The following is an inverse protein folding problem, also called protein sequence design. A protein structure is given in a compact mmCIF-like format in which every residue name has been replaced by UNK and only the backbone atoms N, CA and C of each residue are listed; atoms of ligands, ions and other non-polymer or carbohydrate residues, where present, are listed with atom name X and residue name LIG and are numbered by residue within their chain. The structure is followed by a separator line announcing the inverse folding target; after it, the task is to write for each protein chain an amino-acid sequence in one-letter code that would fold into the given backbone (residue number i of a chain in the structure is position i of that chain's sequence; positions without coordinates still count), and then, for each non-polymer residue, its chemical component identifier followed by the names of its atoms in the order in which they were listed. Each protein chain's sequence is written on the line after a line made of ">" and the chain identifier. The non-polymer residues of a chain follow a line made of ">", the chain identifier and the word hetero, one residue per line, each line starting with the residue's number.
data_IF_713530850588
#
_entry.id   IF_713530850588
#
_cell.length_a   1.000
_cell.length_b   1.000
_cell.length_c   1.000
_cell.angle_alpha   90.00
_cell.angle_beta   90.00
_cell.angle_gamma   90.00
#
_symmetry.space_group_name_H-M   'P 1'
#
loop_
_entity.id
_entity.type
_entity.pdbx_description
1 polymer ?
#
# COMPACT_ATOMS: atom_id res chain seq x y z
N UNK A 1 9.65 3.13 22.89
CA UNK A 1 10.56 1.92 21.73
C UNK A 1 9.30 2.23 20.62
N UNK A 2 9.77 1.92 19.73
CA UNK A 2 8.96 1.71 18.43
C UNK A 2 9.18 -0.14 17.76
N UNK A 3 7.71 -0.34 17.27
CA UNK A 3 7.86 -1.75 16.93
C UNK A 3 7.10 -1.61 15.36
N UNK A 4 8.02 -1.98 14.50
CA UNK A 4 7.57 -1.69 12.99
C UNK A 4 6.81 -2.83 12.48
N UNK A 5 5.66 -2.45 11.44
CA UNK A 5 5.03 -3.71 10.91
C UNK A 5 5.11 -4.73 11.41
N UNK A 6 4.02 -4.79 12.47
CA UNK A 6 3.62 -5.88 13.32
C UNK A 6 2.75 -6.30 12.24
N UNK A 7 2.38 -6.61 11.31
CA UNK A 7 1.46 -7.27 10.46
C UNK A 7 2.82 -8.73 9.98
N UNK A 8 4.43 -8.82 9.97
CA UNK A 8 5.33 -9.52 9.56
C UNK A 8 5.42 -10.43 10.83
N UNK A 9 4.68 -10.08 12.26
CA UNK A 9 5.10 -10.44 13.17
C UNK A 9 4.10 -11.76 13.16
N UNK A 10 3.42 -12.33 12.28
CA UNK A 10 1.96 -12.78 12.85
C UNK A 10 1.49 -13.67 11.54
N UNK A 11 1.43 -15.32 11.97
CA UNK A 11 0.99 -15.73 10.20
C UNK A 11 -0.45 -16.68 10.64
N UNK A 12 -0.99 -16.52 9.26
CA UNK A 12 -2.68 -16.99 9.47
C UNK A 12 -2.48 -19.06 9.78
N UNK A 13 -1.69 -19.53 10.87
CA UNK A 13 -1.49 -20.80 11.45
C UNK A 13 -2.05 -20.44 12.62
N UNK A 14 -2.30 -21.95 12.86
CA UNK A 14 -2.71 -22.38 14.41
C UNK A 14 -2.04 -21.84 15.79
N UNK A 15 -0.74 -21.53 15.35
CA UNK A 15 0.78 -21.00 16.46
C UNK A 15 0.80 -19.40 15.97
N UNK A 16 -0.04 -19.20 15.13
CA UNK A 16 0.67 -17.83 13.72
C UNK A 16 0.66 -16.29 14.92
N UNK A 17 0.41 -16.41 15.99
CA UNK A 17 0.24 -15.40 16.94
C UNK A 17 1.05 -15.33 17.98
N UNK A 18 1.97 -16.36 18.77
CA UNK A 18 2.81 -16.78 19.66
C UNK A 18 3.59 -15.46 19.69
N UNK A 19 4.18 -15.06 18.86
CA UNK A 19 5.24 -14.07 18.75
C UNK A 19 4.50 -12.66 18.94
N UNK A 20 3.01 -12.35 18.40
CA UNK A 20 2.32 -11.25 18.78
C UNK A 20 2.44 -11.10 20.34
N UNK A 21 2.37 -12.74 20.95
CA UNK A 21 1.99 -12.21 22.69
C UNK A 21 3.13 -12.38 23.21
N UNK A 22 4.60 -12.94 22.46
CA UNK A 22 6.11 -12.22 23.08
C UNK A 22 5.68 -10.71 23.47
N UNK A 23 5.87 -10.04 22.43
CA UNK A 23 5.73 -8.51 22.16
C UNK A 23 4.72 -8.16 22.92
N UNK A 24 3.45 -8.36 23.24
CA UNK A 24 2.54 -7.97 23.82
C UNK A 24 2.83 -7.86 25.63
N UNK A 25 3.39 -9.39 26.01
CA UNK A 25 3.82 -9.60 27.01
C UNK A 25 5.51 -8.67 27.46
N UNK A 26 6.22 -8.32 26.68
CA UNK A 26 7.30 -7.57 26.67
C UNK A 26 6.52 -6.02 27.35
N UNK A 27 5.54 -5.81 26.31
CA UNK A 27 5.07 -4.33 26.73
C UNK A 27 4.75 -4.21 27.76
N UNK A 28 3.77 -5.24 28.28
CA UNK A 28 3.23 -5.42 29.87
C UNK A 28 4.12 -4.84 30.44
N UNK A 29 5.36 -5.94 30.83
CA UNK A 29 6.33 -5.75 31.69
C UNK A 29 6.89 -4.56 31.57
N UNK A 30 7.09 -4.06 30.31
CA UNK A 30 7.89 -2.84 30.75
C UNK A 30 7.21 -1.33 30.41
N UNK A 31 5.60 -1.45 30.05
CA UNK A 31 5.34 -0.21 29.89
C UNK A 31 5.09 0.66 31.04
N UNK A 32 5.22 0.74 32.21
CA UNK A 32 5.96 1.56 33.35
C UNK A 32 6.74 2.39 33.03
N UNK A 33 7.88 2.06 32.44
CA UNK A 33 8.86 2.75 32.19
C UNK A 33 9.71 3.35 30.58
N UNK A 34 8.70 2.38 29.64
CA UNK A 34 8.53 2.54 28.42
C UNK A 34 7.51 3.15 27.73
N UNK A 35 7.59 3.74 27.12
CA UNK A 35 6.38 4.02 25.87
C UNK A 35 6.86 3.55 25.04
N UNK A 36 6.01 2.30 23.93
CA UNK A 36 5.83 1.85 23.18
C UNK A 36 5.02 1.94 21.73
N UNK A 37 5.59 2.48 20.96
CA UNK A 37 4.88 2.88 19.69
C UNK A 37 4.59 2.09 18.52
N UNK A 38 3.68 1.05 18.13
CA UNK A 38 3.54 0.12 17.12
C UNK A 38 2.36 0.38 16.05
N UNK A 39 2.74 0.43 14.60
CA UNK A 39 2.33 0.43 14.27
C UNK A 39 2.07 -1.17 13.08
N UNK A 40 0.60 -1.19 12.65
CA UNK A 40 0.74 -2.36 11.84
C UNK A 40 -0.21 -1.60 10.92
N UNK A 41 0.17 -2.78 9.06
CA UNK A 41 -1.53 -1.97 8.18
C UNK A 41 -3.00 -2.58 8.84
N UNK A 42 -3.76 -1.35 8.41
CA UNK A 42 -4.66 -1.69 9.01
C UNK A 42 -5.46 -2.92 8.47
N UNK A 43 -5.23 -3.89 7.26
CA UNK A 43 -6.16 -5.13 7.15
C UNK A 43 -5.58 -5.93 8.14
N UNK A 44 -4.03 -6.31 8.53
CA UNK A 44 -3.95 -7.03 9.20
C UNK A 44 -4.48 -6.90 10.77
N UNK A 45 -4.21 -5.35 11.38
CA UNK A 45 -5.14 -5.21 12.33
C UNK A 45 -6.38 -5.28 12.34
N UNK A 46 -7.16 -5.38 11.84
CA UNK A 46 -9.03 -5.24 11.71
C UNK A 46 -9.17 -6.96 11.81
N UNK A 47 -7.95 -7.90 11.05
CA UNK A 47 -8.30 -8.84 11.03
C UNK A 47 -8.00 -9.69 11.95
N UNK A 48 -6.46 -9.65 12.65
CA UNK A 48 -5.50 -9.87 13.85
C UNK A 48 -6.65 -9.37 15.08
N UNK A 49 -7.39 -8.77 15.03
CA UNK A 49 -8.31 -7.54 16.16
C UNK A 49 -9.63 -8.85 16.38
N UNK A 50 -9.79 -8.66 15.27
CA UNK A 50 -10.94 -10.42 15.26
C UNK A 50 -10.82 -11.81 15.86
N UNK A 51 -9.59 -12.02 15.73
CA UNK A 51 -9.57 -13.54 15.80
C UNK A 51 -8.82 -13.47 18.02
N UNK A 52 -8.19 -12.00 17.83
CA UNK A 52 -7.45 -11.84 19.11
C UNK A 52 -7.47 -10.17 19.45
N UNK A 53 -8.36 -9.74 20.82
CA UNK A 53 -8.69 -8.47 21.00
C UNK A 53 -7.40 -7.60 21.01
N UNK A 54 -6.67 -7.40 20.48
CA UNK A 54 -5.06 -6.78 20.65
C UNK A 54 -4.99 -5.57 21.05
N UNK A 55 -6.23 -4.66 20.82
CA UNK A 55 -6.60 -3.07 21.25
C UNK A 55 -5.97 -3.13 22.32
N UNK A 56 -6.91 -4.15 23.54
CA UNK A 56 -6.64 -4.13 24.26
C UNK A 56 -5.09 -4.08 25.29
N UNK A 57 -4.31 -4.45 24.37
CA UNK A 57 -2.83 -3.94 24.83
C UNK A 57 -2.19 -2.60 25.09
N UNK A 58 -3.08 -1.85 24.05
CA UNK A 58 -2.70 -0.29 24.21
C UNK A 58 -3.41 0.43 24.57
N UNK A 59 -3.19 1.59 25.24
CA UNK A 59 -3.96 2.80 25.81
C UNK A 59 -4.65 3.84 25.12
N UNK A 60 -3.90 3.77 23.74
CA UNK A 60 -4.80 4.32 22.42
C UNK A 60 -4.62 3.81 21.26
N UNK A 61 -5.26 3.88 20.55
CA UNK A 61 -5.20 3.39 18.89
C UNK A 61 -5.56 4.83 17.72
N UNK A 62 -4.52 5.15 17.22
CA UNK A 62 -4.84 6.27 16.35
C UNK A 62 -4.78 5.43 14.50
N UNK A 63 -5.92 5.69 13.95
CA UNK A 63 -6.41 5.25 12.78
C UNK A 63 -6.25 6.53 11.84
N UNK A 64 -5.04 6.08 10.43
CA UNK A 64 -4.29 6.93 9.54
C UNK A 64 -5.21 6.46 9.05
N UNK A 65 -6.31 7.49 8.60
CA UNK A 65 -6.91 7.79 7.19
C UNK A 65 -6.67 8.09 5.93
N UNK A 66 -6.96 7.72 5.09
CA UNK A 66 -6.05 7.95 3.81
C UNK A 66 -6.64 9.41 3.35
N UNK A 67 -5.79 10.35 2.62
CA UNK A 67 -5.58 11.56 2.37
C UNK A 67 -6.82 11.65 1.52
N UNK A 68 -7.13 13.10 1.38
CA UNK A 68 -8.24 13.87 0.45
C UNK A 68 -7.64 14.28 -0.53
N UNK A 69 -7.62 14.58 -1.75
CA UNK A 69 -7.11 15.27 -3.22
C UNK A 69 -6.31 16.57 -2.76
N UNK A 70 -6.61 17.97 -1.74
CA UNK A 70 -6.21 18.73 -0.98
C UNK A 70 -5.30 18.55 -0.11
N UNK A 71 -5.25 17.65 0.86
CA UNK A 71 -3.90 16.75 1.28
C UNK A 71 -3.20 16.71 0.69
N UNK A 72 -3.13 15.49 0.02
CA UNK A 72 -1.97 15.30 -1.15
C UNK A 72 -1.30 16.63 -2.09
N UNK A 73 -2.39 17.37 -2.08
CA UNK A 73 -1.35 18.54 -2.69
C UNK A 73 -0.77 19.21 -2.06
N UNK A 74 -0.91 19.65 -0.69
CA UNK A 74 -0.63 20.10 0.05
C UNK A 74 0.65 19.44 0.50
N UNK A 75 0.58 17.90 0.54
CA UNK A 75 1.93 17.15 0.70
C UNK A 75 2.88 16.76 -0.61
N UNK A 76 2.63 17.36 -1.46
CA UNK A 76 3.27 17.18 -2.91
C UNK A 76 3.87 18.47 -3.41
N UNK A 77 3.23 19.45 -3.17
CA UNK A 77 3.40 20.67 -4.23
C UNK A 77 4.92 21.54 -2.98
N UNK A 78 5.02 21.30 -2.02
CA UNK A 78 5.55 22.37 -1.26
C UNK A 78 6.81 22.10 -1.45
N UNK A 79 7.16 20.56 -1.94
CA UNK A 79 8.64 19.91 -2.68
C UNK A 79 8.65 20.69 -4.01
N UNK A 80 7.95 20.98 -4.98
CA UNK A 80 8.64 21.88 -6.14
C UNK A 80 8.38 23.40 -5.75
N UNK A 81 7.74 23.89 -4.41
CA UNK A 81 8.20 25.35 -3.88
C UNK A 81 9.38 25.74 -3.14
N UNK A 82 10.47 24.54 -3.07
CA UNK A 82 11.38 24.52 -2.25
C UNK A 82 12.21 24.69 -3.46
N UNK A 83 11.92 24.50 -4.87
CA UNK A 83 13.17 24.34 -5.94
C UNK A 83 12.88 25.59 -6.93
N UNK A 84 11.87 26.51 -6.41
CA UNK A 84 11.13 27.28 -7.58
C UNK A 84 10.86 27.35 -8.57
N UNK A 85 10.37 25.45 -9.41
CA UNK A 85 10.08 25.47 -10.22
C UNK A 85 8.92 25.30 -10.43
N UNK A 86 8.50 26.26 -11.60
CA UNK A 86 6.88 26.60 -12.02
C UNK A 86 6.62 24.71 -12.60
N UNK A 87 5.48 24.32 -12.60
CA UNK A 87 4.44 23.10 -12.25
C UNK A 87 3.83 23.57 -14.12
N UNK A 88 4.28 22.91 -15.15
CA UNK A 88 3.40 22.89 -16.37
C UNK A 88 3.06 22.43 -16.55
N UNK A 89 1.12 21.99 -16.67
CA UNK A 89 0.77 20.76 -17.45
C UNK A 89 0.68 20.89 -18.92
N UNK A 90 1.08 20.48 -19.65
CA UNK A 90 1.15 19.50 -21.30
C UNK A 90 -0.16 19.35 -21.00
N UNK A 91 -1.14 19.76 -21.46
CA UNK A 91 -2.29 19.40 -22.46
C UNK A 91 -2.19 20.06 -24.03
N UNK A 92 -1.43 19.30 -24.99
CA UNK A 92 -1.67 19.35 -26.28
C UNK A 92 -2.05 21.51 -26.37
N UNK A 93 -0.87 22.08 -25.88
CA UNK A 93 -0.97 23.34 -27.04
C UNK A 93 -0.84 24.50 -25.86
N UNK A 94 -1.46 24.67 -24.11
CA UNK A 94 -1.73 25.79 -23.63
C UNK A 94 -1.19 26.04 -22.57
N UNK A 95 -0.37 27.52 -22.66
CA UNK A 95 0.07 28.31 -21.32
C UNK A 95 -0.85 28.50 -20.11
N UNK A 96 -0.85 27.53 -19.38
CA UNK A 96 -0.93 28.15 -17.73
C UNK A 96 -1.56 27.65 -17.20
N UNK A 97 -1.48 27.06 -15.49
CA UNK A 97 -1.64 26.24 -14.96
C UNK A 97 -2.64 27.41 -14.39
N UNK A 98 -3.74 27.20 -14.54
CA UNK A 98 -5.06 27.66 -14.04
C UNK A 98 -5.81 26.21 -13.01
N UNK A 99 -5.88 27.20 -11.89
CA UNK A 99 -6.50 26.48 -10.52
C UNK A 99 -7.56 25.44 -10.70
N UNK A 100 -8.57 25.26 -11.76
CA UNK A 100 -9.19 24.19 -12.26
C UNK A 100 -8.33 22.92 -12.75
N UNK A 101 -7.27 22.92 -13.57
CA UNK A 101 -6.55 22.35 -14.08
C UNK A 101 -5.69 21.62 -12.70
N UNK A 102 -5.09 22.05 -12.28
CA UNK A 102 -4.53 21.61 -10.41
C UNK A 102 -5.40 20.49 -9.88
N UNK A 103 -6.72 21.34 -9.50
CA UNK A 103 -7.74 20.72 -8.98
C UNK A 103 -7.94 19.06 -9.48
N UNK A 104 -8.13 19.53 -10.71
CA UNK A 104 -8.44 17.71 -11.82
C UNK A 104 -7.36 17.24 -11.94
N UNK A 105 -6.05 17.40 -12.03
CA UNK A 105 -4.60 16.49 -11.26
C UNK A 105 -5.03 15.84 -9.70
N UNK A 106 -5.06 16.80 -9.03
CA UNK A 106 -4.70 15.90 -7.94
C UNK A 106 -6.17 15.47 -7.05
N UNK A 107 -7.77 15.36 -8.05
CA UNK A 107 -8.22 14.73 -7.75
C UNK A 107 -7.80 13.39 -8.49
N UNK A 108 -7.71 13.20 -9.85
CA UNK A 108 -6.69 12.19 -11.07
C UNK A 108 -5.73 11.56 -9.85
N UNK A 109 -4.59 12.05 -9.37
CA UNK A 109 -3.62 11.41 -8.49
C UNK A 109 -4.81 10.81 -6.97
N UNK A 110 -5.60 11.15 -6.19
CA UNK A 110 -6.24 10.71 -5.76
C UNK A 110 -6.91 9.62 -6.18
N UNK A 111 -7.73 9.66 -7.08
CA UNK A 111 -8.00 8.21 -7.72
C UNK A 111 -7.43 7.27 -8.16
N UNK A 112 -6.54 7.20 -8.51
CA UNK A 112 -5.15 6.54 -8.81
C UNK A 112 -4.67 6.36 -7.52
N UNK A 113 -4.04 6.87 -6.64
CA UNK A 113 -3.54 5.97 -5.23
C UNK A 113 -4.47 5.72 -3.94
N UNK A 114 -6.00 6.47 -3.96
CA UNK A 114 -6.78 6.18 -3.26
C UNK A 114 -6.28 6.92 -1.67
N UNK A 115 -5.85 8.27 -1.86
CA UNK A 115 -5.10 8.91 -0.71
C UNK A 115 -4.00 8.33 -0.24
N UNK A 116 -3.45 7.13 -0.47
CA UNK A 116 -1.99 6.59 -0.20
C UNK A 116 -1.04 7.25 -0.97
N UNK A 117 -0.41 7.82 -0.15
CA UNK A 117 1.33 9.04 -0.25
C UNK A 117 2.54 8.28 -1.10
N UNK A 118 2.56 7.08 -0.77
CA UNK A 118 3.72 7.10 -1.49
C UNK A 118 3.43 6.58 -3.18
N UNK A 119 2.19 5.92 -3.33
CA UNK A 119 1.12 5.77 -5.09
C UNK A 119 1.00 7.24 -5.47
N UNK A 120 0.46 8.06 -4.49
CA UNK A 120 0.64 9.79 -5.14
C UNK A 120 1.49 10.48 -5.41
N UNK A 121 2.70 9.84 -4.61
CA UNK A 121 3.70 10.78 -5.25
C UNK A 121 4.84 9.91 -6.55
N UNK A 122 4.62 8.69 -6.44
CA UNK A 122 5.31 8.11 -7.43
C UNK A 122 3.97 8.65 -8.78
N UNK A 123 2.77 8.43 -9.17
CA UNK A 123 1.94 9.15 -9.77
C UNK A 123 2.30 10.14 -10.28
N UNK A 124 2.86 11.30 -8.92
CA UNK A 124 3.33 12.63 -9.78
C UNK A 124 4.78 12.34 -10.48
N UNK A 125 5.53 11.88 -10.18
CA UNK A 125 6.89 11.48 -10.47
C UNK A 125 7.30 11.21 -11.89
N UNK A 126 6.46 10.15 -12.18
CA UNK A 126 6.38 9.58 -13.14
C UNK A 126 5.69 10.06 -14.46
N UNK A 127 5.42 11.31 -14.26
CA UNK A 127 4.10 11.70 -15.47
C UNK A 127 4.96 13.27 -15.54
N UNK A 128 6.12 13.34 -14.79
CA UNK A 128 7.35 14.42 -15.44
C UNK A 128 7.85 13.84 -16.57
N UNK A 129 7.49 14.64 -17.84
CA UNK A 129 7.90 14.46 -18.83
C UNK A 129 9.26 15.36 -19.27
N UNK A 130 9.75 16.71 -18.79
CA UNK A 130 10.84 17.55 -18.63
C UNK A 130 10.68 17.85 -17.62
N UNK A 131 12.13 18.24 -17.72
CA UNK A 131 12.79 19.62 -16.29
C UNK A 131 13.78 20.53 -17.06
N UNK A 132 13.94 21.54 -17.09
CA UNK A 132 14.58 22.45 -17.60
C UNK A 132 14.23 24.15 -17.64
N UNK A 133 14.53 24.95 -17.46
CA UNK A 133 14.91 26.33 -18.20
C UNK A 133 13.52 26.51 -17.05
N UNK A 134 13.86 25.87 -15.45
CA UNK A 134 13.17 26.61 -14.38
C UNK A 134 11.92 26.23 -14.67
N UNK A 135 11.09 24.79 -14.83
CA UNK A 135 9.87 24.54 -15.24
C UNK A 135 9.99 22.66 -15.04
N UNK A 136 8.84 22.34 -14.41
CA UNK A 136 9.01 20.95 -14.68
C UNK A 136 7.17 20.66 -15.72
N UNK A 137 7.62 20.33 -16.65
CA UNK A 137 6.57 19.46 -17.47
C UNK A 137 5.83 18.04 -17.38
N UNK A 138 4.41 18.19 -16.89
CA UNK A 138 4.14 17.01 -16.12
C UNK A 138 3.03 16.86 -17.45
N UNK A 139 2.47 15.24 -18.06
CA UNK A 139 1.30 14.56 -18.62
C UNK A 139 0.57 14.98 -17.71
N UNK A 140 -0.82 14.61 -18.32
CA UNK A 140 -1.78 14.43 -17.49
C UNK A 140 -2.12 12.66 -16.86
N UNK A 141 -2.11 12.64 -15.85
CA UNK A 141 -2.12 11.06 -15.49
C UNK A 141 -3.07 10.21 -16.15
N UNK A 142 -3.00 8.95 -16.43
CA UNK A 142 -3.75 8.33 -17.11
C UNK A 142 -4.07 6.86 -16.08
N UNK A 143 -5.12 6.60 -16.24
CA UNK A 143 -5.48 5.33 -14.64
C UNK A 143 -6.05 4.05 -15.36
N UNK A 144 -4.82 2.99 -15.26
CA UNK A 144 -4.84 1.82 -15.62
C UNK A 144 -6.08 1.16 -15.42
N UNK A 145 -6.61 0.15 -16.94
CA UNK A 145 -7.74 -0.39 -16.75
C UNK A 145 -7.87 -1.15 -15.86
N UNK A 146 -8.64 -1.28 -15.28
CA UNK A 146 -8.22 -2.49 -13.99
C UNK A 146 -8.75 -3.96 -14.50
N UNK A 147 -8.98 -4.35 -15.89
CA UNK A 147 -9.69 -5.35 -16.83
C UNK A 147 -8.41 -6.51 -16.21
N UNK A 148 -7.11 -6.22 -15.63
CA UNK A 148 -5.64 -7.25 -15.49
C UNK A 148 -6.97 -7.87 -14.23
N UNK A 149 -7.91 -7.25 -12.71
CA UNK A 149 -7.63 -8.25 -12.32
C UNK A 149 -8.75 -8.79 -12.63
N UNK A 150 -9.52 -8.95 -13.47
CA UNK A 150 -11.03 -9.40 -13.61
C UNK A 150 -10.72 -10.71 -13.92
N UNK A 151 -9.42 -11.03 -14.56
CA UNK A 151 -9.12 -12.49 -14.79
C UNK A 151 -8.30 -13.20 -14.03
N UNK A 152 -8.31 -12.48 -12.26
CA UNK A 152 -7.59 -13.44 -11.35
C UNK A 152 -8.56 -14.82 -11.19
N UNK A 153 -7.74 -16.10 -11.00
CA UNK A 153 -8.21 -17.06 -10.57
C UNK A 153 -8.58 -16.76 -9.07
N UNK A 154 -9.10 -17.90 -8.39
CA UNK A 154 -9.72 -17.76 -6.97
C UNK A 154 -8.37 -17.90 -6.02
N UNK A 155 -7.32 -18.80 -6.51
CA UNK A 155 -6.21 -19.17 -5.95
C UNK A 155 -5.06 -17.87 -5.83
N UNK A 156 -5.09 -17.16 -7.16
CA UNK A 156 -4.31 -15.66 -6.97
C UNK A 156 -5.50 -14.93 -6.30
N UNK A 157 -6.50 -15.11 -6.20
CA UNK A 157 -7.43 -13.85 -5.17
C UNK A 157 -6.84 -14.44 -3.57
N UNK A 158 -6.46 -15.31 -3.33
CA UNK A 158 -6.42 -15.79 -1.86
C UNK A 158 -5.08 -15.28 -1.93
N UNK A 159 -3.51 -15.70 -2.47
CA UNK A 159 -2.64 -15.55 -2.67
C UNK A 159 -2.17 -13.89 -2.21
N UNK A 160 -3.01 -13.02 -2.98
CA UNK A 160 -3.17 -11.72 -3.09
C UNK A 160 -3.69 -11.28 -2.05
N UNK A 161 -4.89 -11.47 -1.45
CA UNK A 161 -5.38 -11.78 0.14
C UNK A 161 -3.90 -11.80 1.12
N UNK A 162 -3.10 -12.86 1.46
CA UNK A 162 -2.11 -13.10 2.20
C UNK A 162 -1.26 -11.78 1.72
N UNK A 163 -0.63 -11.59 0.96
CA UNK A 163 0.03 -10.51 0.92
C UNK A 163 -0.46 -8.91 0.99
N UNK A 164 -1.93 -8.55 0.76
CA UNK A 164 -2.70 -7.39 1.99
C UNK A 164 -2.79 -7.59 3.16
N UNK A 165 -2.74 -8.86 3.94
CA UNK A 165 -2.61 -9.20 5.16
C UNK A 165 -0.92 -9.06 5.61
N UNK A 166 -0.07 -9.98 5.29
CA UNK A 166 1.01 -10.00 5.70
C UNK A 166 2.16 -8.37 5.56
N UNK A 167 1.51 -7.67 4.13
CA UNK A 167 2.38 -6.74 3.44
C UNK A 167 3.81 -7.63 2.50
N UNK A 168 4.37 -8.51 2.90
CA UNK A 168 5.47 -9.05 2.87
C UNK A 168 5.95 -10.52 3.07
N UNK A 169 5.78 -11.32 2.02
CA UNK A 169 6.09 -12.84 2.29
C UNK A 169 6.97 -13.37 1.70
N UNK A 170 7.72 -14.27 2.75
CA UNK A 170 8.56 -15.36 1.79
C UNK A 170 7.80 -16.59 0.96
N UNK A 171 8.83 -16.59 -0.20
CA UNK A 171 8.27 -17.74 -0.74
C UNK A 171 7.93 -19.18 -0.39
N UNK A 172 8.50 -19.16 0.96
CA UNK A 172 7.87 -20.54 1.32
C UNK A 172 7.57 -20.19 2.47
N UNK A 173 6.98 -19.74 2.93
CA UNK A 173 5.86 -19.09 3.91
C UNK A 173 4.47 -19.37 3.15
N UNK A 174 4.00 -19.22 1.79
CA UNK A 174 3.16 -18.74 1.14
C UNK A 174 2.33 -20.30 1.71
N UNK A 175 2.90 -21.42 1.13
CA UNK A 175 2.21 -22.40 1.42
C UNK A 175 1.62 -22.80 2.31
N UNK A 176 2.38 -23.02 3.63
CA UNK A 176 2.25 -22.82 4.90
C UNK A 176 0.54 -21.75 5.49
N UNK A 177 1.21 -20.56 5.26
CA UNK A 177 -0.08 -19.70 5.33
C UNK A 177 -1.68 -19.80 4.26
N UNK A 178 -1.63 -20.50 3.14
CA UNK A 178 -2.26 -20.69 2.54
C UNK A 178 -3.08 -21.99 2.82
N UNK A 179 -2.07 -22.75 3.17
CA UNK A 179 -2.12 -24.65 3.43
C UNK A 179 -2.45 -25.05 2.11
N UNK A 180 -1.86 -25.03 1.23
CA UNK A 180 -1.94 -25.06 -0.04
C UNK A 180 -0.50 -25.69 -0.48
N UNK A 181 -0.61 -26.62 -1.93
CA UNK A 181 0.45 -27.52 -1.85
C UNK A 181 1.38 -26.07 -3.10
N UNK A 182 3.09 -26.95 -2.56
CA UNK A 182 3.92 -26.02 -3.33
C UNK A 182 3.47 -25.95 -4.36
N UNK A 183 3.76 -27.17 -5.42
CA UNK A 183 3.54 -26.72 -6.80
C UNK A 183 2.64 -25.89 -7.55
N UNK A 184 1.21 -25.93 -6.79
CA UNK A 184 0.02 -25.11 -6.99
C UNK A 184 0.67 -23.65 -6.90
N UNK A 185 0.83 -23.29 -5.61
CA UNK A 185 1.61 -21.78 -5.32
C UNK A 185 1.80 -21.76 -6.95
N UNK A 186 3.01 -22.32 -7.08
CA UNK A 186 4.25 -22.31 -7.95
C UNK A 186 3.88 -21.34 -9.12
N UNK A 187 2.57 -22.69 -9.36
CA UNK A 187 2.33 -22.20 -11.35
C UNK A 187 1.37 -21.31 -10.96
N UNK A 188 0.62 -20.72 -9.97
CA UNK A 188 -0.18 -19.76 -9.80
C UNK A 188 0.60 -18.11 -9.64
N UNK A 189 1.74 -18.53 -8.78
CA UNK A 189 3.00 -17.07 -8.51
C UNK A 189 3.03 -16.60 -9.70
N UNK A 190 3.54 -17.59 -11.10
CA UNK A 190 4.48 -17.17 -12.32
C UNK A 190 3.83 -16.35 -12.79
N UNK A 191 2.33 -16.16 -12.96
CA UNK A 191 1.59 -14.89 -13.75
C UNK A 191 1.54 -13.77 -12.79
N UNK A 192 1.14 -13.96 -11.67
CA UNK A 192 1.45 -12.68 -10.31
C UNK A 192 2.91 -11.67 -10.88
N UNK A 193 3.55 -12.49 -10.98
CA UNK A 193 5.23 -12.06 -11.26
C UNK A 193 5.08 -11.33 -12.53
N UNK A 194 4.81 -12.45 -13.50
CA UNK A 194 5.13 -11.97 -14.60
C UNK A 194 3.93 -10.75 -15.20
N UNK A 195 3.19 -10.72 -14.73
CA UNK A 195 2.35 -9.34 -15.07
C UNK A 195 2.65 -7.76 -14.15
N UNK A 196 3.84 -8.36 -12.95
CA UNK A 196 4.02 -7.06 -12.42
C UNK A 196 3.46 -6.88 -11.08
N UNK A 197 2.09 -7.67 -10.47
CA UNK A 197 0.94 -7.53 -9.83
C UNK A 197 2.03 -7.71 -7.93
N UNK A 198 3.11 -8.81 -8.28
CA UNK A 198 4.12 -8.90 -7.29
C UNK A 198 5.16 -8.79 -7.71
N UNK A 199 6.00 -7.99 -7.06
CA UNK A 199 7.58 -7.65 -7.06
C UNK A 199 8.30 -8.88 -6.08
N UNK A 200 9.57 -9.22 -6.99
CA UNK A 200 10.33 -10.25 -6.05
C UNK A 200 11.34 -9.84 -5.95
N UNK A 201 12.28 -9.76 -4.59
CA UNK A 201 13.88 -9.17 -4.04
C UNK A 201 14.40 -10.43 -3.40
N UNK A 202 15.13 -11.48 -4.27
CA UNK A 202 15.41 -12.49 -3.66
C UNK A 202 14.28 -13.48 -3.13
N UNK A 203 14.21 -14.16 -2.16
CA UNK A 203 13.51 -14.69 -1.23
C UNK A 203 12.14 -14.31 -0.94
N UNK A 204 11.95 -13.18 -0.72
CA UNK A 204 10.96 -11.82 -0.13
C UNK A 204 10.04 -11.43 -1.59
N UNK A 205 8.70 -11.59 -1.30
CA UNK A 205 7.55 -11.24 -2.23
C UNK A 205 7.05 -9.72 -1.70
N UNK A 206 6.27 -9.22 -2.86
CA UNK A 206 5.34 -8.00 -2.44
C UNK A 206 4.70 -7.48 -3.39
N UNK A 207 3.14 -7.08 -3.27
CA UNK A 207 2.49 -6.69 -4.20
C UNK A 207 3.48 -5.32 -4.35
N UNK A 208 3.23 -4.97 -5.67
CA UNK A 208 3.89 -3.91 -6.50
C UNK A 208 2.93 -3.02 -5.76
N UNK A 209 3.52 -1.86 -4.83
CA UNK A 209 2.84 -1.00 -4.21
C UNK A 209 2.33 0.44 -5.04
N UNK A 210 2.26 0.03 -6.46
CA UNK A 210 1.94 0.95 -7.53
C UNK A 210 0.43 0.55 -7.83
N UNK A 211 0.30 -1.06 -7.26
CA UNK A 211 -0.88 -1.69 -7.84
C UNK A 211 -1.56 -2.30 -6.74
N UNK A 212 -1.07 -1.91 -5.48
CA UNK A 212 -1.56 -2.36 -4.18
C UNK A 212 -3.21 -1.40 -4.07
N UNK A 213 -3.12 -0.41 -4.36
CA UNK A 213 -4.48 0.54 -3.90
C UNK A 213 -5.53 0.04 -5.19
N UNK A 214 -5.35 -0.22 -6.00
CA UNK A 214 -5.89 -0.90 -7.07
C UNK A 214 -6.63 -2.41 -6.44
N UNK A 215 -5.41 -2.77 -5.75
CA UNK A 215 -6.46 -4.50 -5.83
C UNK A 215 -6.96 -4.10 -4.51
N UNK A 216 -6.61 -3.86 -3.61
CA UNK A 216 -7.20 -3.24 -2.29
C UNK A 216 -9.01 -2.92 -2.65
N UNK A 217 -8.88 -2.25 -3.70
CA UNK A 217 -9.96 -0.88 -3.89
C UNK A 217 -11.26 -2.52 -4.43
N UNK A 218 -10.85 -3.15 -5.52
CA UNK A 218 -11.22 -4.47 -6.35
C UNK A 218 -11.78 -5.34 -5.12
N UNK A 219 -11.25 -5.50 -4.43
CA UNK A 219 -11.44 -7.25 -3.61
C UNK A 219 -12.47 -6.02 -2.52
N UNK A 220 -12.21 -5.15 -2.06
CA UNK A 220 -13.73 -4.65 -1.37
C UNK A 220 -14.79 -4.69 -1.93
N UNK A 221 -14.45 -3.98 -3.30
CA UNK A 221 -15.77 -3.79 -4.15
C UNK A 221 -16.31 -5.12 -4.03
N UNK A 222 -15.75 -6.27 -4.60
CA UNK A 222 -15.96 -7.75 -4.54
C UNK A 222 -16.47 -8.42 -3.22
N UNK A 223 -16.02 -7.66 -1.82
CA UNK A 223 -16.75 -8.62 -0.74
C UNK A 223 -15.37 -9.34 -0.06
N UNK A 224 -14.21 -9.18 -0.58
CA UNK A 224 -13.33 -10.10 -0.27
C UNK A 224 -12.41 -9.55 1.10
N UNK A 225 -12.13 -8.12 1.07
CA UNK A 225 -11.91 -7.72 2.21
C UNK A 225 -12.60 -6.73 3.03
#
# INVERSE_FOLDING_TARGET
>A
MIINDLELWWERTDNGIDVLNVIFNLMESFSRKILFIVNCNVHAYNFINMIQPIENNFVGVIKCEPFSAEELKSIIMPRHESTRLIVKINSKGEQSFNKWREVKMFNKIFEYSDGVIGPALYSWISNILKYGEGAIHISYLEIPHQRILDNLSSIQKIILLQFILHNKLSINSIPTITRLDSELIDEELIPLVNYSLIDKHGEILEISPFLLPFIVREFKRKGLL
#
